data_IF_856996887661
#
_entry.id   IF_856996887661
#
_cell.length_a   1.000
_cell.length_b   1.000
_cell.length_c   1.000
_cell.angle_alpha   90.00
_cell.angle_beta   90.00
_cell.angle_gamma   90.00
#
_symmetry.space_group_name_H-M   'P 1'
#
loop_
_entity.id
_entity.type
_entity.pdbx_description
1 polymer ?
#
# COMPACT_ATOMS: atom_id res chain seq x y z
N UNK A 1 -63.01 -13.07 -36.19
CA UNK A 1 -63.50 -13.72 -35.05
C UNK A 1 -61.98 -15.03 -35.45
N UNK A 2 -61.28 -14.54 -35.08
CA UNK A 2 -60.66 -15.01 -33.65
C UNK A 2 -60.37 -16.20 -32.92
N UNK A 3 -59.63 -17.38 -33.07
CA UNK A 3 -59.04 -18.16 -32.23
C UNK A 3 -57.19 -18.43 -32.51
N UNK A 4 -56.57 -17.93 -31.83
CA UNK A 4 -55.10 -18.47 -31.55
C UNK A 4 -54.91 -19.48 -30.78
N UNK A 5 -54.53 -20.84 -31.13
CA UNK A 5 -54.04 -21.32 -30.13
C UNK A 5 -52.97 -20.97 -29.12
N UNK A 6 -53.54 -21.17 -27.56
CA UNK A 6 -52.54 -20.58 -26.14
C UNK A 6 -51.97 -21.36 -25.97
N UNK A 7 -50.96 -21.04 -25.41
CA UNK A 7 -49.50 -21.03 -25.05
C UNK A 7 -49.91 -22.48 -24.59
N UNK A 8 -48.63 -23.58 -24.64
CA UNK A 8 -48.43 -24.53 -24.02
C UNK A 8 -47.50 -24.45 -22.62
N UNK A 9 -48.11 -24.45 -21.41
CA UNK A 9 -47.61 -23.68 -19.97
C UNK A 9 -46.62 -24.82 -20.15
N UNK A 10 -45.16 -24.48 -20.48
CA UNK A 10 -43.68 -24.92 -19.39
C UNK A 10 -44.05 -25.33 -18.38
N UNK A 11 -44.68 -25.96 -18.20
CA UNK A 11 -44.73 -27.00 -16.84
C UNK A 11 -42.74 -27.21 -16.67
N UNK A 12 -41.80 -26.79 -16.12
CA UNK A 12 -40.64 -27.35 -15.86
C UNK A 12 -41.08 -28.26 -15.12
N UNK A 13 -40.16 -29.80 -16.07
CA UNK A 13 -40.11 -30.65 -15.01
C UNK A 13 -39.87 -30.85 -13.81
N UNK A 14 -40.15 -31.57 -12.48
CA UNK A 14 -39.85 -31.29 -11.14
C UNK A 14 -38.83 -32.41 -11.32
N UNK A 15 -37.44 -32.09 -11.97
CA UNK A 15 -36.59 -32.86 -11.57
C UNK A 15 -36.29 -32.19 -9.83
N UNK A 16 -35.27 -33.10 -9.59
CA UNK A 16 -34.83 -33.60 -7.95
C UNK A 16 -35.84 -33.68 -6.87
N UNK A 17 -35.80 -34.66 -6.83
CA UNK A 17 -36.35 -35.32 -5.31
C UNK A 17 -35.09 -34.94 -4.31
N UNK A 18 -35.21 -34.50 -3.25
CA UNK A 18 -34.36 -34.01 -2.74
C UNK A 18 -33.63 -35.31 -2.44
N UNK A 19 -32.05 -34.72 -2.83
CA UNK A 19 -31.13 -35.38 -3.53
C UNK A 19 -30.71 -36.37 -1.81
N UNK A 20 -29.94 -37.80 -2.05
CA UNK A 20 -29.91 -38.68 0.30
C UNK A 20 -29.52 -38.01 0.39
N UNK A 21 -28.40 -36.53 0.47
CA UNK A 21 -27.94 -36.02 1.72
C UNK A 21 -29.18 -34.97 2.30
N UNK A 22 -29.97 -35.02 1.91
CA UNK A 22 -31.02 -34.23 2.54
C UNK A 22 -32.08 -34.86 2.90
N UNK A 23 -32.42 -36.32 3.20
CA UNK A 23 -32.79 -37.25 4.00
C UNK A 23 -32.32 -37.92 5.08
N UNK A 24 -32.66 -36.60 5.87
CA UNK A 24 -32.68 -37.78 7.65
C UNK A 24 -32.51 -39.30 7.54
N UNK A 25 -32.30 -40.05 8.10
CA UNK A 25 -32.37 -41.36 8.24
C UNK A 25 -32.37 -42.00 9.84
N UNK A 26 -32.77 -42.70 10.49
CA UNK A 26 -33.22 -42.80 11.75
C UNK A 26 -31.84 -43.16 12.82
N UNK A 27 -31.06 -43.37 11.74
CA UNK A 27 -29.46 -43.72 12.07
C UNK A 27 -28.52 -42.68 12.65
N UNK A 28 -29.04 -41.40 12.04
CA UNK A 28 -28.12 -40.36 12.54
C UNK A 28 -28.16 -40.12 14.02
N UNK A 29 -28.73 -40.58 13.98
CA UNK A 29 -28.29 -40.51 16.07
C UNK A 29 -29.75 -38.81 16.30
N UNK A 30 -29.35 -38.76 17.66
CA UNK A 30 -30.51 -36.96 18.02
C UNK A 30 -29.90 -35.92 17.43
N UNK A 31 -30.66 -34.81 16.95
CA UNK A 31 -30.33 -34.11 16.87
C UNK A 31 -29.60 -32.89 17.57
N UNK A 32 -28.53 -32.82 16.74
CA UNK A 32 -26.82 -31.86 17.51
C UNK A 32 -28.16 -30.94 18.68
N UNK A 33 -27.69 -30.46 19.73
CA UNK A 33 -28.53 -29.06 19.92
C UNK A 33 -27.80 -27.66 19.19
N UNK A 34 -28.79 -27.11 18.92
CA UNK A 34 -28.32 -25.62 18.36
C UNK A 34 -27.64 -24.94 19.04
N UNK A 35 -26.42 -25.00 18.77
CA UNK A 35 -25.25 -24.68 19.12
C UNK A 35 -25.51 -22.64 19.24
N UNK A 36 -26.07 -22.38 18.60
CA UNK A 36 -26.31 -20.94 18.51
C UNK A 36 -27.72 -20.02 19.05
N UNK A 37 -28.41 -20.81 19.23
CA UNK A 37 -29.39 -20.74 20.42
C UNK A 37 -29.45 -19.43 21.29
N UNK A 38 -28.38 -19.91 22.25
CA UNK A 38 -27.47 -19.29 23.55
C UNK A 38 -26.42 -18.32 23.29
N UNK A 39 -26.71 -17.41 22.32
CA UNK A 39 -25.57 -16.59 21.75
C UNK A 39 -25.72 -15.04 22.84
N UNK A 40 -25.41 -14.75 23.90
CA UNK A 40 -25.76 -13.54 24.72
C UNK A 40 -25.51 -12.39 24.20
N UNK A 41 -25.91 -12.15 23.20
CA UNK A 41 -25.92 -10.51 22.56
C UNK A 41 -24.61 -9.39 22.69
N UNK A 42 -25.13 -9.61 24.53
CA UNK A 42 -24.08 -8.28 25.22
C UNK A 42 -22.62 -9.37 25.22
N UNK A 43 -22.49 -10.60 25.81
CA UNK A 43 -21.38 -11.05 25.37
C UNK A 43 -20.32 -10.76 24.48
N UNK A 44 -21.07 -11.24 23.24
CA UNK A 44 -20.34 -10.74 21.97
C UNK A 44 -20.04 -9.31 21.95
N UNK A 45 -20.90 -8.28 22.01
CA UNK A 45 -20.90 -6.54 22.19
C UNK A 45 -19.27 -6.74 23.14
N UNK A 46 -19.54 -7.06 24.14
CA UNK A 46 -18.60 -6.90 25.34
C UNK A 46 -16.84 -7.28 24.56
N UNK A 47 -17.23 -8.40 23.69
CA UNK A 47 -15.75 -9.11 23.13
C UNK A 47 -15.35 -8.44 22.23
N UNK A 48 -16.57 -7.75 21.62
CA UNK A 48 -15.99 -7.28 19.80
C UNK A 48 -15.56 -5.82 20.67
N UNK A 49 -15.49 -4.97 21.66
CA UNK A 49 -15.15 -4.14 22.01
C UNK A 49 -13.69 -4.30 22.46
N UNK A 50 -13.41 -5.42 23.02
CA UNK A 50 -12.11 -5.72 23.82
C UNK A 50 -11.27 -5.97 22.37
N UNK A 51 -11.63 -6.55 21.72
CA UNK A 51 -10.92 -6.76 20.51
C UNK A 51 -10.45 -5.56 19.83
N UNK A 52 -11.40 -5.07 19.60
CA UNK A 52 -11.24 -3.62 18.82
C UNK A 52 -10.11 -2.73 19.81
N UNK A 53 -10.35 -2.44 21.24
CA UNK A 53 -9.50 -1.62 22.05
C UNK A 53 -7.92 -2.28 21.88
N UNK A 54 -8.48 -3.98 21.81
CA UNK A 54 -6.57 -4.41 22.02
C UNK A 54 -6.16 -3.74 20.35
N UNK A 55 -6.87 -3.99 19.32
CA UNK A 55 -6.03 -3.61 18.16
C UNK A 55 -5.43 -2.20 18.29
N UNK A 56 -6.34 -0.92 18.54
CA UNK A 56 -5.87 -0.36 18.83
C UNK A 56 -4.89 0.08 19.92
N UNK A 57 -4.75 -0.89 20.58
CA UNK A 57 -3.30 -0.69 21.50
C UNK A 57 -2.39 -1.18 21.17
N UNK A 58 -2.78 -2.30 19.86
CA UNK A 58 -0.99 -2.45 19.21
C UNK A 58 -0.85 -2.01 18.40
N UNK A 59 -1.82 -1.30 17.58
CA UNK A 59 -1.12 -0.09 16.83
C UNK A 59 -0.46 1.38 17.27
N UNK A 60 -1.35 1.65 18.02
CA UNK A 60 -0.69 3.07 19.08
C UNK A 60 0.77 2.30 19.55
N UNK A 61 1.46 0.92 20.20
CA UNK A 61 2.54 0.51 20.34
C UNK A 61 3.26 0.37 19.09
N UNK A 62 2.92 0.02 18.22
CA UNK A 62 3.52 0.11 16.74
C UNK A 62 3.98 1.75 16.35
N UNK A 63 3.23 2.48 16.49
CA UNK A 63 3.24 4.16 15.98
C UNK A 63 4.45 4.50 16.72
N UNK A 64 4.81 4.13 18.02
CA UNK A 64 5.12 4.72 19.00
C UNK A 64 6.29 3.91 19.36
N UNK A 65 6.81 2.74 19.00
CA UNK A 65 7.90 1.66 18.69
C UNK A 65 8.91 2.52 17.39
N UNK A 66 7.98 2.40 16.05
CA UNK A 66 8.60 2.88 14.93
C UNK A 66 9.09 4.31 15.10
N UNK A 67 8.43 5.23 15.56
CA UNK A 67 8.52 6.75 16.01
C UNK A 67 10.07 6.60 16.58
N UNK A 68 9.95 6.26 17.87
CA UNK A 68 10.93 6.15 18.76
C UNK A 68 12.31 5.47 17.62
N UNK A 69 12.25 4.34 16.99
CA UNK A 69 13.32 3.41 16.22
C UNK A 69 13.69 4.66 15.07
N UNK A 70 12.83 5.36 14.28
CA UNK A 70 12.81 6.20 13.52
C UNK A 70 13.62 7.34 13.68
N UNK A 71 13.69 7.83 14.95
CA UNK A 71 14.29 9.36 15.58
C UNK A 71 15.67 8.45 15.68
N UNK A 72 16.03 7.46 16.06
CA UNK A 72 17.70 7.44 16.83
C UNK A 72 17.64 6.21 15.31
N UNK A 73 17.35 6.11 14.68
CA UNK A 73 18.22 5.41 13.17
C UNK A 73 18.53 6.92 12.34
N UNK A 74 17.69 7.85 12.30
CA UNK A 74 17.99 9.66 11.98
C UNK A 74 19.08 10.17 12.62
N UNK A 75 19.36 9.81 13.89
CA UNK A 75 20.28 10.39 14.63
C UNK A 75 21.37 9.88 14.66
N UNK A 76 21.42 8.34 14.47
CA UNK A 76 22.51 7.81 14.50
C UNK A 76 23.15 7.95 12.96
N UNK A 77 22.77 8.34 12.00
CA UNK A 77 22.82 8.43 10.55
C UNK A 77 23.40 10.28 11.18
N UNK A 78 22.69 11.25 11.37
CA UNK A 78 23.36 12.75 11.80
C UNK A 78 24.67 12.07 12.47
N UNK A 79 24.39 11.21 12.88
CA UNK A 79 26.06 11.38 14.11
C UNK A 79 27.16 11.09 13.54
N UNK A 80 26.43 10.10 12.40
CA UNK A 80 28.03 9.68 11.36
C UNK A 80 28.26 10.86 10.27
N UNK A 81 27.10 11.52 9.78
CA UNK A 81 27.53 12.39 9.21
C UNK A 81 27.63 13.88 9.46
N UNK A 82 27.72 14.22 10.74
CA UNK A 82 28.66 15.10 11.70
C UNK A 82 30.04 14.89 12.13
N UNK A 83 30.93 13.92 11.40
CA UNK A 83 31.85 13.63 11.74
C UNK A 83 32.70 14.84 10.81
N UNK A 84 33.94 14.82 11.36
CA UNK A 84 34.83 16.23 10.58
C UNK A 84 35.00 15.62 9.55
N UNK A 85 35.30 14.77 9.09
CA UNK A 85 35.55 13.53 7.55
C UNK A 85 34.24 13.67 6.65
N UNK A 86 33.01 14.07 6.99
CA UNK A 86 31.66 13.97 6.25
C UNK A 86 31.43 15.82 5.84
N UNK A 87 32.01 16.65 6.77
CA UNK A 87 31.99 18.17 6.65
C UNK A 87 33.16 18.40 5.85
N UNK A 88 34.22 17.44 5.75
CA UNK A 88 35.46 18.29 4.48
C UNK A 88 35.27 16.77 3.46
N UNK A 89 34.77 15.90 3.15
CA UNK A 89 34.05 15.32 2.38
C UNK A 89 32.67 16.59 1.36
N UNK A 90 31.97 17.09 1.98
CA UNK A 90 30.94 17.91 1.50
C UNK A 90 31.29 19.07 1.20
N UNK A 91 32.95 19.81 1.82
CA UNK A 91 33.14 20.93 1.24
C UNK A 91 34.16 20.74 0.19
N UNK A 92 34.67 19.51 -0.07
CA UNK A 92 35.12 19.52 -0.97
C UNK A 92 34.65 19.08 -2.46
N UNK A 93 33.19 18.57 -2.42
CA UNK A 93 32.02 18.25 -3.11
C UNK A 93 31.81 19.11 -3.74
N UNK A 94 31.26 20.30 -2.65
CA UNK A 94 30.88 21.72 -2.64
C UNK A 94 32.06 22.54 -3.44
N UNK A 95 33.18 22.68 -3.31
CA UNK A 95 34.22 23.22 -4.18
C UNK A 95 34.45 22.69 -5.07
N UNK A 96 34.29 21.38 -5.66
CA UNK A 96 34.63 20.69 -6.52
C UNK A 96 33.53 20.99 -7.45
N UNK A 97 32.16 21.40 -6.95
CA UNK A 97 30.89 21.31 -8.26
C UNK A 97 30.74 23.07 -8.53
N UNK A 98 31.65 23.92 -7.67
CA UNK A 98 31.49 25.07 -7.62
C UNK A 98 32.47 25.68 -8.95
N UNK A 99 33.79 24.60 -9.19
CA UNK A 99 35.06 25.16 -9.84
C UNK A 99 34.42 24.10 -11.19
N UNK A 100 35.53 25.20 -12.21
CA UNK A 100 35.08 24.56 -13.95
C UNK A 100 36.46 24.07 -13.60
N UNK A 101 36.02 22.69 -14.49
CA UNK A 101 37.47 21.95 -15.04
C UNK A 101 37.58 20.90 -15.87
N UNK A 102 38.44 20.20 -16.33
CA UNK A 102 38.50 18.92 -17.45
C UNK A 102 37.52 17.69 -16.48
N UNK A 103 37.20 17.27 -17.07
CA UNK A 103 36.43 16.20 -16.28
C UNK A 103 37.44 14.40 -16.98
N UNK A 104 37.91 14.82 -17.86
CA UNK A 104 38.07 13.67 -18.64
C UNK A 104 39.06 14.18 -19.96
N UNK A 105 40.32 13.83 -20.03
CA UNK A 105 40.90 14.44 -21.74
C UNK A 105 40.44 13.15 -22.55
N UNK A 106 39.88 12.05 -22.09
CA UNK A 106 39.44 11.40 -23.63
C UNK A 106 37.89 11.29 -23.93
N UNK A 107 37.07 11.96 -22.78
CA UNK A 107 35.63 11.93 -23.55
C UNK A 107 35.62 13.19 -23.71
N UNK A 108 36.21 14.33 -23.80
CA UNK A 108 36.27 16.23 -24.11
C UNK A 108 35.57 16.44 -23.25
N UNK A 109 34.48 15.78 -21.81
CA UNK A 109 33.70 16.30 -20.88
C UNK A 109 34.50 17.20 -20.16
N UNK A 110 33.52 18.55 -20.07
CA UNK A 110 33.93 19.54 -19.40
C UNK A 110 33.08 19.82 -18.12
N UNK A 111 33.70 19.51 -16.80
CA UNK A 111 32.32 20.00 -15.74
C UNK A 111 32.14 21.78 -16.20
N UNK A 112 30.85 21.80 -16.22
CA UNK A 112 30.27 23.49 -15.86
C UNK A 112 29.72 23.36 -14.41
N UNK A 113 30.24 24.82 -13.91
CA UNK A 113 29.62 25.35 -12.70
C UNK A 113 28.06 24.83 -12.87
N UNK A 114 27.75 24.34 -11.22
CA UNK A 114 26.17 24.13 -11.51
C UNK A 114 25.26 25.37 -11.39
N UNK A 115 25.43 26.08 -11.25
CA UNK A 115 24.52 27.71 -11.65
C UNK A 115 24.16 27.98 -12.89
N UNK A 116 25.46 27.55 -13.66
CA UNK A 116 25.75 27.56 -15.28
C UNK A 116 25.17 26.83 -16.12
N UNK A 117 25.23 25.08 -15.29
CA UNK A 117 24.40 24.67 -15.84
C UNK A 117 22.82 24.23 -15.88
N UNK A 118 22.33 24.93 -14.83
CA UNK A 118 20.98 25.50 -14.34
C UNK A 118 20.48 26.25 -15.34
N UNK A 119 20.85 26.93 -15.23
CA UNK A 119 20.69 28.57 -16.64
C UNK A 119 20.84 27.74 -17.84
N UNK A 120 21.58 27.11 -18.67
CA UNK A 120 21.44 26.46 -19.83
C UNK A 120 20.49 25.16 -19.95
N UNK A 121 19.96 24.78 -18.72
CA UNK A 121 18.88 23.85 -18.91
C UNK A 121 17.56 24.41 -18.99
N UNK A 122 17.67 25.90 -18.32
CA UNK A 122 16.43 26.80 -18.02
C UNK A 122 16.06 26.81 -19.54
N UNK A 123 17.44 27.33 -19.95
CA UNK A 123 17.61 28.09 -21.70
C UNK A 123 16.81 27.49 -22.71
N UNK A 124 17.36 25.68 -22.81
CA UNK A 124 16.79 24.76 -23.17
C UNK A 124 15.50 24.41 -23.14
N UNK A 125 14.85 24.60 -22.08
CA UNK A 125 13.34 24.40 -22.38
C UNK A 125 12.47 26.06 -22.65
N UNK A 126 12.80 26.88 -22.21
CA UNK A 126 12.51 28.46 -22.76
C UNK A 126 12.59 28.44 -24.71
N UNK A 127 13.25 27.92 -25.26
CA UNK A 127 13.69 27.27 -26.59
C UNK A 127 12.83 26.43 -27.13
N UNK A 128 12.72 25.52 -26.47
CA UNK A 128 11.56 24.17 -27.31
C UNK A 128 10.40 24.67 -26.73
N UNK A 129 9.78 25.49 -25.67
CA UNK A 129 8.70 26.41 -25.44
C UNK A 129 8.47 27.14 -26.52
N UNK A 130 9.22 27.67 -27.29
CA UNK A 130 8.92 28.95 -28.26
C UNK A 130 8.91 28.64 -29.59
N UNK A 131 9.39 27.19 -30.09
CA UNK A 131 9.45 26.25 -31.10
C UNK A 131 8.19 25.67 -31.34
N UNK A 132 7.15 25.29 -30.16
CA UNK A 132 6.03 24.65 -29.46
C UNK A 132 5.18 25.74 -29.95
N UNK A 133 4.94 27.22 -30.35
CA UNK A 133 4.24 28.02 -31.28
C UNK A 133 4.32 28.20 -32.07
#
# INVERSE_FOLDING_TARGET
MAHGPHHDAFVPAQHDAPDAWHLHTADEGQAQPEHARIADPRLITIAFILLVASLVVVVGLLIVYFNSYATKELARKTERLDTAQHSAYRGGAELELRTAGPLDPETKSVRLPIDRAIDRVVRSYEEKRASAR
#
